data_IF_759223498140
#
_entry.id   IF_759223498140
#
_cell.length_a   1.000
_cell.length_b   1.000
_cell.length_c   1.000
_cell.angle_alpha   90.00
_cell.angle_beta   90.00
_cell.angle_gamma   90.00
#
_symmetry.space_group_name_H-M   'P 1'
#
loop_
_entity.id
_entity.type
_entity.pdbx_description
1 polymer ?
#
# COMPACT_ATOMS: atom_id res chain seq x y z
N UNK A 1 -23.08 -33.55 -16.81
CA UNK A 1 -22.85 -32.24 -17.25
C UNK A 1 -22.71 -31.46 -15.97
N UNK A 2 -21.22 -31.13 -15.93
CA UNK A 2 -20.90 -29.75 -14.63
C UNK A 2 -21.74 -28.91 -14.84
N UNK A 3 -22.43 -28.48 -13.96
CA UNK A 3 -23.50 -27.03 -13.81
C UNK A 3 -21.96 -25.54 -13.85
N UNK A 4 -22.73 -24.54 -14.83
CA UNK A 4 -21.81 -23.60 -14.25
C UNK A 4 -21.32 -23.32 -12.97
N UNK A 5 -22.04 -23.47 -11.91
CA UNK A 5 -21.58 -23.08 -10.80
C UNK A 5 -20.17 -23.97 -10.50
N UNK A 6 -20.45 -25.54 -10.46
CA UNK A 6 -19.51 -25.90 -10.47
C UNK A 6 -17.78 -25.89 -11.00
N UNK A 7 -18.22 -25.39 -12.18
CA UNK A 7 -17.21 -24.71 -13.34
C UNK A 7 -16.54 -23.48 -12.45
N UNK A 8 -17.34 -22.52 -12.01
CA UNK A 8 -16.52 -21.74 -11.27
C UNK A 8 -16.29 -21.54 -9.95
N UNK A 9 -16.30 -22.91 -9.33
CA UNK A 9 -15.83 -23.71 -8.04
C UNK A 9 -14.30 -23.85 -8.57
N UNK A 10 -14.82 -25.11 -9.41
CA UNK A 10 -13.18 -25.16 -9.94
C UNK A 10 -12.15 -24.13 -10.96
N UNK A 11 -12.65 -23.39 -11.18
CA UNK A 11 -11.81 -21.60 -11.43
C UNK A 11 -11.21 -21.26 -10.62
N UNK A 12 -12.02 -21.06 -9.79
CA UNK A 12 -11.65 -20.04 -8.20
C UNK A 12 -10.88 -21.00 -7.18
N UNK A 13 -10.56 -22.58 -7.79
CA UNK A 13 -9.46 -23.14 -6.98
C UNK A 13 -8.23 -23.31 -7.39
N UNK A 14 -8.57 -23.04 -8.67
CA UNK A 14 -7.03 -22.81 -9.51
C UNK A 14 -6.68 -21.68 -9.64
N UNK A 15 -7.37 -20.95 -9.32
CA UNK A 15 -6.94 -19.57 -8.80
C UNK A 15 -6.02 -19.17 -7.53
N UNK A 16 -6.40 -20.11 -6.47
CA UNK A 16 -5.55 -20.07 -5.84
C UNK A 16 -4.62 -21.03 -5.58
N UNK A 17 -4.70 -22.27 -6.21
CA UNK A 17 -3.52 -22.96 -6.16
C UNK A 17 -1.97 -22.54 -7.13
N UNK A 18 -2.71 -21.68 -8.14
CA UNK A 18 -1.31 -20.80 -9.62
C UNK A 18 -1.54 -19.72 -9.10
N UNK A 19 -2.01 -18.91 -7.93
CA UNK A 19 -1.75 -17.41 -7.18
C UNK A 19 0.32 -17.30 -6.99
N UNK A 20 0.77 -18.25 -6.84
CA UNK A 20 2.49 -18.33 -6.66
C UNK A 20 3.65 -18.54 -8.39
N UNK A 21 2.73 -19.09 -9.38
CA UNK A 21 3.64 -20.04 -10.00
C UNK A 21 3.79 -18.77 -11.38
N UNK A 22 4.63 -18.82 -11.96
CA UNK A 22 5.08 -17.91 -13.40
C UNK A 22 4.15 -18.01 -14.40
N UNK A 23 4.28 -16.82 -14.85
CA UNK A 23 3.18 -16.92 -16.39
C UNK A 23 3.23 -17.75 -17.09
N UNK A 24 4.24 -18.61 -17.61
CA UNK A 24 4.50 -19.70 -18.27
C UNK A 24 3.98 -20.87 -17.87
N UNK A 25 3.95 -20.86 -16.60
CA UNK A 25 3.60 -22.11 -15.68
C UNK A 25 1.59 -21.81 -15.33
N UNK A 26 1.65 -20.88 -15.42
CA UNK A 26 -0.34 -20.49 -15.52
C UNK A 26 -0.32 -20.42 -16.69
N UNK A 27 0.00 -20.48 -17.99
CA UNK A 27 -0.56 -20.72 -19.32
C UNK A 27 -0.69 -21.98 -19.21
N UNK A 28 0.23 -23.23 -19.27
CA UNK A 28 0.17 -24.41 -19.04
C UNK A 28 -0.76 -25.00 -18.36
N UNK A 29 -0.97 -24.51 -17.62
CA UNK A 29 -1.59 -24.91 -16.26
C UNK A 29 -3.55 -24.35 -16.42
N UNK A 30 -3.90 -23.48 -17.52
CA UNK A 30 -4.76 -22.91 -18.45
C UNK A 30 -5.10 -24.04 -18.98
N UNK A 31 -4.18 -24.55 -19.81
CA UNK A 31 -4.71 -25.97 -21.29
C UNK A 31 -5.27 -26.80 -20.69
N UNK A 32 -4.48 -27.12 -19.52
CA UNK A 32 -5.26 -28.47 -18.70
C UNK A 32 -6.63 -28.29 -18.23
N UNK A 33 -6.79 -27.02 -17.59
CA UNK A 33 -8.29 -26.63 -17.01
C UNK A 33 -9.22 -26.10 -18.12
N UNK A 34 -8.47 -25.90 -19.20
CA UNK A 34 -9.58 -25.78 -20.48
C UNK A 34 -10.08 -26.73 -20.88
N UNK A 35 -9.66 -28.11 -20.98
CA UNK A 35 -9.20 -29.41 -21.57
C UNK A 35 -10.43 -29.90 -20.56
N UNK A 36 -10.45 -29.61 -19.19
CA UNK A 36 -11.43 -30.05 -18.14
C UNK A 36 -12.56 -29.89 -17.92
N UNK A 37 -12.80 -28.58 -17.97
CA UNK A 37 -13.82 -27.72 -17.92
C UNK A 37 -14.75 -27.62 -19.31
N UNK A 38 -13.99 -27.87 -20.35
CA UNK A 38 -14.49 -27.64 -22.11
C UNK A 38 -14.93 -26.58 -22.17
N UNK A 39 -13.97 -25.81 -21.75
CA UNK A 39 -14.03 -24.14 -21.83
C UNK A 39 -13.20 -23.28 -22.96
N UNK A 40 -13.09 -22.50 -23.34
CA UNK A 40 -12.00 -22.25 -24.34
C UNK A 40 -11.28 -21.35 -23.34
N UNK A 41 -9.81 -21.88 -23.89
CA UNK A 41 -8.40 -20.94 -22.94
C UNK A 41 -8.94 -19.41 -22.94
N UNK A 42 -9.03 -18.99 -24.12
CA UNK A 42 -9.43 -17.47 -23.64
C UNK A 42 -10.56 -16.71 -23.23
N UNK A 43 -11.54 -17.50 -22.96
CA UNK A 43 -12.44 -17.24 -21.70
C UNK A 43 -11.45 -17.22 -20.54
N UNK A 44 -10.80 -18.55 -20.41
CA UNK A 44 -10.92 -18.68 -18.90
C UNK A 44 -9.81 -17.47 -18.76
N UNK A 45 -8.98 -16.92 -19.47
CA UNK A 45 -7.98 -15.69 -19.84
C UNK A 45 -8.52 -14.85 -19.60
N UNK A 46 -9.61 -14.40 -19.96
CA UNK A 46 -10.63 -13.40 -20.11
C UNK A 46 -10.91 -13.02 -18.19
N UNK A 47 -11.71 -14.55 -17.84
CA UNK A 47 -11.88 -14.30 -16.20
C UNK A 47 -10.66 -13.89 -15.29
N UNK A 48 -9.53 -14.86 -15.69
CA UNK A 48 -8.26 -14.71 -14.88
C UNK A 48 -7.91 -13.19 -14.61
N UNK A 49 -8.40 -12.43 -15.58
CA UNK A 49 -7.51 -11.01 -15.33
C UNK A 49 -8.57 -10.01 -15.54
N UNK A 50 -10.16 -10.35 -15.07
CA UNK A 50 -11.54 -9.58 -14.44
C UNK A 50 -10.66 -10.45 -12.89
N UNK A 51 -10.17 -11.32 -12.27
CA UNK A 51 -10.90 -11.67 -11.22
C UNK A 51 -9.30 -10.94 -10.45
N UNK A 52 -8.14 -10.83 -11.05
CA UNK A 52 -7.11 -10.32 -10.73
C UNK A 52 -7.27 -8.88 -11.13
N UNK A 53 -7.92 -8.20 -11.42
CA UNK A 53 -7.94 -6.84 -11.29
C UNK A 53 -9.29 -6.26 -10.40
N UNK A 54 -10.43 -7.31 -10.05
CA UNK A 54 -11.03 -7.25 -9.30
C UNK A 54 -10.38 -6.98 -7.71
N UNK A 55 -9.77 -8.31 -7.37
CA UNK A 55 -9.17 -8.45 -5.99
C UNK A 55 -8.01 -7.54 -6.02
N UNK A 56 -7.44 -6.84 -6.95
CA UNK A 56 -6.30 -5.34 -6.86
C UNK A 56 -6.97 -4.19 -6.51
N UNK A 57 -8.23 -3.96 -7.19
CA UNK A 57 -8.84 -2.90 -6.96
C UNK A 57 -9.27 -2.27 -5.74
N UNK A 58 -9.87 -3.77 -4.76
CA UNK A 58 -10.59 -4.04 -3.33
C UNK A 58 -9.30 -4.01 -2.79
N UNK A 59 -8.28 -4.62 -2.84
CA UNK A 59 -6.87 -4.47 -2.12
C UNK A 59 -6.71 -2.72 -2.11
N UNK A 60 -5.97 -2.30 -2.91
CA UNK A 60 -6.02 -1.09 -3.06
C UNK A 60 -6.85 0.31 -2.75
N UNK A 61 -8.13 -0.16 -3.37
CA UNK A 61 -9.07 0.55 -2.20
C UNK A 61 -9.49 0.32 -0.54
N UNK A 62 -9.06 -0.73 -0.06
CA UNK A 62 -9.12 -1.02 1.26
C UNK A 62 -7.57 -0.57 1.96
N UNK A 63 -6.69 -0.66 1.00
CA UNK A 63 -5.44 0.04 1.65
C UNK A 63 -5.09 1.26 1.10
N UNK A 64 -6.09 2.25 0.56
CA UNK A 64 -5.86 3.87 0.46
C UNK A 64 -6.95 4.83 1.56
N UNK A 65 -8.41 3.89 1.75
CA UNK A 65 -9.20 3.86 2.84
C UNK A 65 -8.21 3.59 4.33
N UNK A 66 -7.50 2.99 4.41
CA UNK A 66 -6.94 2.97 5.82
C UNK A 66 -5.70 4.05 5.64
N UNK A 67 -4.89 4.55 4.83
CA UNK A 67 -3.63 4.93 4.85
C UNK A 67 -4.30 6.57 4.58
N UNK A 68 -5.47 6.60 5.07
CA UNK A 68 -6.31 7.84 4.87
C UNK A 68 -6.46 8.37 6.39
N UNK A 69 -7.47 7.09 6.74
CA UNK A 69 -8.02 6.87 8.22
C UNK A 69 -6.43 6.92 9.25
N UNK A 70 -5.37 6.46 8.63
CA UNK A 70 -4.09 6.41 9.53
C UNK A 70 -4.13 8.07 9.41
N UNK A 71 -3.50 8.96 8.37
CA UNK A 71 -3.07 9.80 8.47
C UNK A 71 -4.09 11.08 9.23
N UNK A 72 -5.31 11.46 9.36
CA UNK A 72 -6.40 11.28 9.79
C UNK A 72 -6.06 11.73 11.50
N UNK A 73 -5.70 10.39 11.69
CA UNK A 73 -4.95 10.24 13.69
C UNK A 73 -4.29 10.78 13.75
N UNK A 74 -3.23 10.65 13.04
CA UNK A 74 -2.08 11.92 13.13
C UNK A 74 -1.85 12.93 13.04
N UNK A 75 -2.92 13.77 12.19
CA UNK A 75 -3.44 14.84 12.03
C UNK A 75 -3.98 15.58 13.25
N UNK A 76 -4.82 14.92 13.79
CA UNK A 76 -6.15 14.90 15.34
C UNK A 76 -4.91 14.75 16.00
N UNK A 77 -3.50 14.41 15.88
CA UNK A 77 -2.91 14.12 17.30
C UNK A 77 -2.19 15.78 16.88
N UNK A 78 -1.23 15.97 16.17
CA UNK A 78 -0.37 16.76 15.62
C UNK A 78 -1.61 18.20 16.20
N UNK A 79 -2.82 18.91 16.09
CA UNK A 79 -3.38 19.12 16.05
C UNK A 79 -3.88 19.19 17.40
N UNK A 80 -4.28 18.37 18.38
CA UNK A 80 -4.44 18.07 19.97
C UNK A 80 -3.00 18.64 20.81
N UNK A 81 -1.65 18.40 20.56
CA UNK A 81 -0.79 19.02 20.79
C UNK A 81 -0.30 20.35 20.03
N UNK A 82 -1.55 21.29 19.57
CA UNK A 82 -0.94 22.65 19.18
C UNK A 82 0.24 22.76 18.43
N UNK A 83 0.13 21.48 17.35
CA UNK A 83 0.93 21.63 16.10
C UNK A 83 2.56 21.22 16.65
N UNK A 84 2.59 20.64 17.84
CA UNK A 84 4.12 20.20 18.57
C UNK A 84 4.54 18.76 18.08
N UNK A 85 5.02 18.81 17.10
CA UNK A 85 5.03 17.35 16.45
C UNK A 85 6.78 16.52 17.08
N UNK A 86 6.39 15.55 17.96
CA UNK A 86 7.35 14.30 18.06
C UNK A 86 8.61 14.17 17.04
N UNK A 87 9.59 13.07 17.35
CA UNK A 87 10.42 12.63 16.21
C UNK A 87 10.09 11.37 15.50
N UNK A 88 8.48 10.87 15.83
CA UNK A 88 7.82 10.03 14.85
C UNK A 88 7.49 10.60 13.89
N UNK A 89 6.20 11.86 14.20
CA UNK A 89 5.91 12.43 13.51
C UNK A 89 6.84 13.33 12.46
N UNK A 90 7.48 13.97 12.42
CA UNK A 90 8.70 14.23 12.25
C UNK A 90 9.46 14.11 10.93
N UNK A 91 9.45 12.60 11.61
CA UNK A 91 10.10 11.74 10.17
C UNK A 91 8.75 11.28 9.47
N UNK A 92 7.92 11.35 9.66
CA UNK A 92 6.35 11.05 8.40
C UNK A 92 6.23 11.66 7.62
N UNK A 93 6.81 13.07 7.95
CA UNK A 93 6.94 14.71 7.58
C UNK A 93 7.79 15.03 6.46
N UNK A 94 9.11 14.40 6.94
CA UNK A 94 10.21 14.16 6.01
C UNK A 94 10.36 12.87 4.96
N UNK A 95 9.73 11.92 4.81
CA UNK A 95 9.45 10.97 3.81
C UNK A 95 8.63 11.49 2.74
N UNK A 96 7.51 12.20 3.71
CA UNK A 96 6.07 12.70 2.33
C UNK A 96 6.02 13.71 2.26
N UNK A 97 6.41 14.99 0.91
CA UNK A 97 5.91 16.03 0.64
C UNK A 97 4.74 16.35 0.84
N UNK A 98 3.36 15.57 0.42
CA UNK A 98 2.14 15.62 0.36
C UNK A 98 1.59 15.56 1.70
N UNK A 99 2.41 14.89 2.26
CA UNK A 99 1.66 14.91 4.23
C UNK A 99 2.50 16.42 4.57
N UNK A 100 3.65 16.68 4.05
CA UNK A 100 4.14 17.71 4.98
C UNK A 100 3.04 19.07 4.47
N UNK A 101 2.78 19.10 3.19
CA UNK A 101 2.06 20.17 3.12
C UNK A 101 0.31 20.25 3.17
N UNK A 102 0.18 18.80 3.33
CA UNK A 102 -1.02 18.93 4.26
C UNK A 102 -1.28 19.55 5.71
N UNK A 103 -0.44 19.10 6.69
CA UNK A 103 -0.05 19.41 7.32
C UNK A 103 0.20 20.75 7.71
N UNK A 104 0.87 21.75 6.84
CA UNK A 104 0.90 23.22 7.08
C UNK A 104 -0.39 23.77 6.73
N UNK A 105 -0.92 23.34 5.23
CA UNK A 105 -2.22 23.95 5.12
C UNK A 105 -3.17 24.09 6.22
N UNK A 106 -3.43 23.04 7.29
CA UNK A 106 -4.41 22.92 8.40
C UNK A 106 -3.91 23.90 9.25
N UNK A 107 -3.01 23.95 9.58
CA UNK A 107 -1.90 24.64 10.68
C UNK A 107 -2.84 26.20 10.49
N UNK A 108 -2.60 27.02 8.76
CA UNK A 108 -3.18 28.02 8.39
C UNK A 108 -4.57 27.89 8.80
N UNK A 109 -5.50 26.75 8.70
CA UNK A 109 -6.69 27.13 8.33
C UNK A 109 -7.68 26.07 9.15
N UNK A 110 -8.37 27.06 9.71
CA UNK A 110 -9.03 27.07 11.37
C UNK A 110 -10.41 25.85 11.03
N UNK A 111 -10.95 26.09 9.83
CA UNK A 111 -12.41 25.47 9.02
C UNK A 111 -11.29 24.27 9.20
N UNK A 112 -10.27 23.79 8.79
CA UNK A 112 -10.05 22.09 8.21
C UNK A 112 -9.81 21.58 9.80
N UNK A 113 -9.12 22.36 10.83
CA UNK A 113 -8.93 21.94 12.24
C UNK A 113 -10.05 21.10 12.41
N UNK A 114 -10.95 21.73 12.87
CA UNK A 114 -12.17 21.56 13.16
C UNK A 114 -12.77 20.18 12.78
N UNK A 115 -12.45 19.72 11.19
CA UNK A 115 -12.76 18.10 11.21
C UNK A 115 -12.09 17.06 11.59
N UNK A 116 -10.60 17.06 12.00
CA UNK A 116 -10.43 16.54 12.83
C UNK A 116 -10.33 16.58 14.32
N UNK A 117 -10.93 17.45 15.36
CA UNK A 117 -10.83 17.17 16.49
C UNK A 117 -11.68 16.97 17.30
N UNK A 118 -12.51 15.62 16.51
CA UNK A 118 -13.35 14.78 16.91
C UNK A 118 -13.03 13.32 16.54
N UNK A 119 -12.05 13.44 15.96
CA UNK A 119 -11.48 11.92 15.94
C UNK A 119 -10.69 11.59 17.27
N UNK A 120 -11.42 10.59 17.91
CA UNK A 120 -10.96 10.18 19.04
C UNK A 120 -10.33 8.48 18.96
N UNK A 121 -8.87 8.50 19.69
CA UNK A 121 -7.77 7.21 19.64
C UNK A 121 -7.53 6.59 20.67
N UNK A 122 -7.21 5.77 20.58
CA UNK A 122 -6.09 5.33 21.92
C UNK A 122 -4.69 5.15 21.42
N UNK A 123 -3.95 5.08 22.47
CA UNK A 123 -2.34 4.85 22.16
C UNK A 123 -1.77 3.77 21.24
N UNK A 124 -2.59 2.78 21.29
CA UNK A 124 -2.09 1.48 20.63
C UNK A 124 -2.44 2.07 19.32
N UNK A 125 -3.74 2.35 18.75
CA UNK A 125 -4.27 3.00 17.34
C UNK A 125 -2.93 4.03 16.76
N UNK A 126 -2.76 5.04 17.86
CA UNK A 126 -1.51 5.76 17.47
C UNK A 126 -0.67 5.23 16.84
N UNK A 127 0.02 4.03 18.06
CA UNK A 127 1.36 3.03 17.70
C UNK A 127 1.05 2.91 16.28
N UNK A 128 -0.19 2.33 16.04
CA UNK A 128 -0.18 1.15 14.62
C UNK A 128 -0.25 2.53 13.46
N UNK A 129 -0.69 3.88 13.57
CA UNK A 129 -1.00 4.34 12.60
C UNK A 129 0.45 4.67 11.94
N UNK A 130 1.22 5.18 13.14
CA UNK A 130 2.83 6.15 13.02
C UNK A 130 3.31 4.64 12.12
N UNK A 131 3.80 3.18 12.33
CA UNK A 131 4.43 2.39 12.10
C UNK A 131 3.77 1.91 10.48
N UNK A 132 2.25 2.20 10.16
CA UNK A 132 1.48 2.09 8.77
C UNK A 132 2.30 2.95 7.86
N UNK A 133 1.92 4.36 8.33
CA UNK A 133 1.89 5.42 7.22
C UNK A 133 3.81 5.53 6.79
N UNK A 134 4.36 5.16 8.24
CA UNK A 134 5.86 5.16 8.46
C UNK A 134 6.56 3.68 7.20
N UNK A 135 6.09 2.78 7.17
CA UNK A 135 6.05 1.79 6.11
C UNK A 135 5.71 2.13 4.74
N UNK A 136 4.39 2.96 4.35
CA UNK A 136 4.02 3.49 2.92
C UNK A 136 4.84 4.05 2.62
N UNK A 137 5.21 5.02 3.50
CA UNK A 137 5.99 6.33 3.51
C UNK A 137 7.82 6.44 2.82
N UNK A 138 7.86 5.65 3.99
CA UNK A 138 9.10 4.80 3.41
C UNK A 138 9.84 4.17 1.81
N UNK A 139 8.72 3.34 1.77
CA UNK A 139 8.19 2.63 0.37
C UNK A 139 8.68 3.29 -0.93
N UNK A 140 7.75 4.45 -0.87
CA UNK A 140 7.32 5.47 -1.70
C UNK A 140 8.93 6.07 -2.05
N UNK A 141 9.34 6.49 -0.83
CA UNK A 141 10.78 7.36 -0.82
C UNK A 141 11.98 6.89 -0.98
N UNK A 142 11.94 5.70 -0.86
CA UNK A 142 13.22 4.64 -1.20
C UNK A 142 12.74 4.24 -2.85
N UNK A 143 11.52 4.51 -3.55
CA UNK A 143 11.55 4.21 -5.15
C UNK A 143 11.66 5.77 -5.83
N UNK A 144 11.39 6.85 -5.16
CA UNK A 144 12.01 7.94 -5.44
C UNK A 144 13.19 8.19 -5.57
N UNK A 145 14.06 8.16 -4.24
CA UNK A 145 15.51 8.02 -4.48
C UNK A 145 16.40 7.48 -5.25
N UNK A 146 15.62 6.07 -5.82
CA UNK A 146 16.19 5.06 -6.41
C UNK A 146 16.24 5.51 -7.70
N UNK A 147 15.15 6.03 -8.08
CA UNK A 147 14.55 6.48 -9.49
C UNK A 147 15.89 7.58 -9.56
N UNK A 148 15.55 8.38 -8.86
CA UNK A 148 16.89 9.87 -8.86
C UNK A 148 18.04 9.86 -8.84
N UNK A 149 18.90 8.61 -8.12
CA UNK A 149 19.94 7.65 -8.71
C UNK A 149 20.23 7.24 -9.78
N UNK A 150 19.11 6.36 -10.32
CA UNK A 150 19.16 5.67 -11.99
C UNK A 150 19.21 7.41 -12.98
N UNK A 151 18.52 8.33 -12.93
CA UNK A 151 18.43 9.00 -13.81
C UNK A 151 19.62 10.20 -13.99
N UNK A 152 20.42 10.43 -12.28
CA UNK A 152 21.67 11.11 -12.32
C UNK A 152 22.90 11.27 -13.08
N UNK A 153 23.05 11.88 -13.99
CA UNK A 153 24.56 11.46 -14.06
C UNK A 153 25.40 11.35 -13.48
N UNK A 154 25.63 12.09 -12.31
CA UNK A 154 26.74 11.99 -11.47
C UNK A 154 27.11 10.83 -10.54
N UNK A 155 25.80 10.01 -10.94
CA UNK A 155 25.58 9.04 -9.90
C UNK A 155 26.10 9.19 -8.45
N UNK A 156 24.90 10.38 -7.61
CA UNK A 156 25.16 10.85 -6.59
C UNK A 156 24.82 9.41 -5.43
N UNK A 157 25.75 9.46 -5.02
CA UNK A 157 26.09 8.18 -3.53
C UNK A 157 25.32 8.43 -2.03
N UNK A 158 25.13 9.49 -2.00
CA UNK A 158 24.37 10.28 -0.97
C UNK A 158 22.99 9.69 -1.15
N UNK A 159 22.45 9.80 -2.29
CA UNK A 159 21.12 9.21 -2.32
C UNK A 159 20.70 7.32 -2.07
N UNK A 160 21.85 6.75 -2.35
CA UNK A 160 21.53 5.49 -1.93
C UNK A 160 21.92 5.24 -0.25
N UNK A 161 23.03 6.07 0.48
CA UNK A 161 22.69 5.96 1.76
C UNK A 161 21.55 6.72 2.32
N UNK A 162 21.08 8.01 2.15
CA UNK A 162 19.78 7.81 2.65
C UNK A 162 18.63 6.47 2.54
N UNK A 163 18.67 5.79 1.03
CA UNK A 163 18.21 4.44 0.88
C UNK A 163 18.19 3.32 1.99
N UNK A 164 19.90 3.31 2.21
CA UNK A 164 19.78 2.26 3.39
C UNK A 164 19.55 2.69 4.55
N UNK A 165 19.56 4.32 5.14
CA UNK A 165 19.43 4.86 6.31
C UNK A 165 17.66 4.53 6.56
N UNK A 166 16.55 4.46 5.60
CA UNK A 166 15.76 4.41 5.47
C UNK A 166 14.94 3.05 5.66
N UNK A 167 15.84 1.95 4.97
CA UNK A 167 15.60 0.49 4.95
C UNK A 167 15.75 0.35 6.94
N UNK A 168 16.82 0.65 7.11
CA UNK A 168 17.34 -0.01 8.47
C UNK A 168 15.87 0.76 9.47
N UNK A 169 14.94 1.94 9.67
CA UNK A 169 14.23 2.21 10.16
C UNK A 169 12.73 1.69 9.62
N UNK A 170 13.16 1.07 8.43
CA UNK A 170 11.42 0.56 8.65
C UNK A 170 11.42 -1.17 8.85
N UNK A 171 12.54 -1.87 9.09
CA UNK A 171 13.00 -3.01 10.33
C UNK A 171 12.15 -3.06 11.22
N UNK A 172 12.40 -1.61 12.03
CA UNK A 172 12.08 -1.51 13.33
C UNK A 172 10.61 -1.53 13.32
N UNK A 173 10.02 -0.67 12.36
CA UNK A 173 8.25 -0.12 12.09
C UNK A 173 7.99 -1.30 12.25
N UNK A 174 8.61 -2.84 11.27
CA UNK A 174 7.80 -3.65 10.84
C UNK A 174 7.75 -4.55 11.80
N UNK A 175 8.93 -4.66 12.79
CA UNK A 175 8.85 -5.47 14.05
C UNK A 175 7.41 -4.89 14.97
N UNK A 176 7.42 -3.87 14.62
CA UNK A 176 5.76 -3.30 15.92
C UNK A 176 5.05 -3.42 15.62
N UNK A 177 4.26 -4.02 14.70
CA UNK A 177 3.13 -3.85 14.21
C UNK A 177 2.82 -5.85 14.36
#
# INVERSE_FOLDING_TARGET
IESTSDKKSIFNYFMKITANLSPLEVDVSLDLLSSKLNTAKDILKKELRFQTSDEKNDVIEQTISSISIFKDLIIAEIISNGFNTNEEINQLIDLNSEFKKLVESIKNEDTKKEEYLNISYTKDQYSEAVSRLYLHFANIKIDELIYEFEESEDKNFQLLQRVEDIKKKKEIYQNTI
#
